data_IF_310833126575
#
_entry.id   IF_310833126575
#
_cell.length_a   1.000
_cell.length_b   1.000
_cell.length_c   1.000
_cell.angle_alpha   90.00
_cell.angle_beta   90.00
_cell.angle_gamma   90.00
#
_symmetry.space_group_name_H-M   'P 1'
#
loop_
_entity.id
_entity.type
_entity.pdbx_description
1 polymer ?
#
# COMPACT_ATOMS: atom_id res chain seq x y z
N UNK A 1 23.74 -16.79 -2.48
CA UNK A 1 22.34 -17.04 -2.27
C UNK A 1 21.96 -16.77 -0.93
N UNK A 2 21.14 -15.30 -1.18
CA UNK A 2 20.76 -14.74 0.68
C UNK A 2 19.58 -15.93 1.47
N UNK A 3 20.32 -16.44 2.25
CA UNK A 3 19.10 -17.16 3.36
C UNK A 3 17.33 -16.33 3.79
N UNK A 4 16.75 -17.07 3.14
CA UNK A 4 15.19 -16.29 3.44
C UNK A 4 14.87 -16.31 5.29
N UNK A 5 14.56 -15.31 5.46
CA UNK A 5 15.10 -15.22 7.15
C UNK A 5 13.42 -15.47 7.52
N UNK A 6 13.20 -16.21 8.86
CA UNK A 6 11.92 -16.56 8.93
C UNK A 6 11.11 -15.35 8.87
N UNK A 7 11.73 -14.48 9.42
CA UNK A 7 10.68 -12.67 9.67
C UNK A 7 10.21 -12.60 8.16
N UNK A 8 10.83 -12.82 6.89
CA UNK A 8 10.15 -12.22 5.82
C UNK A 8 9.11 -13.36 5.61
N UNK A 9 8.77 -14.53 5.31
CA UNK A 9 8.33 -15.81 5.21
C UNK A 9 6.73 -15.43 6.44
N UNK A 10 7.11 -14.98 7.62
CA UNK A 10 6.10 -14.88 8.75
C UNK A 10 5.29 -13.19 8.43
N UNK A 11 6.20 -12.50 8.01
CA UNK A 11 5.47 -10.89 7.56
C UNK A 11 4.50 -11.49 5.78
N UNK A 12 4.62 -12.14 5.00
CA UNK A 12 4.80 -12.44 3.70
C UNK A 12 3.01 -13.62 4.38
N UNK A 13 3.40 -14.12 5.42
CA UNK A 13 1.93 -14.75 6.00
C UNK A 13 0.88 -13.95 6.49
N UNK A 14 1.63 -13.04 7.20
CA UNK A 14 0.70 -11.91 8.24
C UNK A 14 -0.56 -11.34 7.16
N UNK A 15 0.34 -10.86 5.97
CA UNK A 15 0.02 -10.15 4.56
C UNK A 15 -1.11 -10.78 4.08
N UNK A 16 -1.03 -12.19 3.56
CA UNK A 16 -1.62 -13.07 2.89
C UNK A 16 -2.79 -13.78 3.56
N UNK A 17 -2.62 -13.85 4.83
CA UNK A 17 -3.80 -14.62 5.82
C UNK A 17 -4.92 -13.97 6.26
N UNK A 18 -4.22 -12.47 6.55
CA UNK A 18 -5.10 -11.63 7.07
C UNK A 18 -6.46 -10.91 6.53
N UNK A 19 -6.20 -11.34 5.01
CA UNK A 19 -6.91 -10.02 4.11
C UNK A 19 -8.04 -11.45 3.39
N UNK A 20 -8.37 -11.91 3.86
CA UNK A 20 -8.96 -13.16 3.07
C UNK A 20 -10.16 -12.60 2.04
N UNK A 21 -10.91 -11.87 2.17
CA UNK A 21 -11.69 -10.70 1.19
C UNK A 21 -10.61 -9.50 0.17
N UNK A 22 -9.53 -9.80 0.52
CA UNK A 22 -8.39 -8.10 -0.38
C UNK A 22 -8.33 -7.35 0.30
N UNK A 23 -9.02 -6.84 1.35
CA UNK A 23 -8.74 -6.08 2.54
C UNK A 23 -7.73 -5.85 3.77
N UNK A 24 -6.82 -5.42 3.95
CA UNK A 24 -6.03 -5.79 5.24
C UNK A 24 -6.57 -4.80 6.09
N UNK A 25 -6.38 -5.57 7.44
CA UNK A 25 -6.53 -4.62 8.37
C UNK A 25 -5.43 -3.55 9.23
N UNK A 26 -5.77 -2.80 9.97
CA UNK A 26 -4.95 -1.80 10.77
C UNK A 26 -4.25 -3.10 11.81
N UNK A 27 -5.15 -3.72 12.41
CA UNK A 27 -4.29 -4.36 12.95
C UNK A 27 -5.18 -5.95 13.33
N UNK A 28 -4.14 -6.76 13.75
CA UNK A 28 -4.94 -8.46 13.59
C UNK A 28 -4.29 -9.07 14.67
N UNK A 29 -4.81 -9.70 15.37
CA UNK A 29 -4.05 -10.63 16.84
C UNK A 29 -4.33 -12.10 16.14
N UNK A 30 -3.08 -12.36 16.95
CA UNK A 30 -2.67 -14.06 16.46
C UNK A 30 -3.17 -14.53 17.90
N UNK A 31 -3.18 -16.01 18.00
CA UNK A 31 -3.54 -16.67 19.14
C UNK A 31 -3.10 -18.52 19.24
N UNK A 32 -1.72 -18.37 19.62
CA UNK A 32 -1.05 -19.80 20.14
C UNK A 32 -2.18 -20.99 20.00
N UNK A 33 -2.45 -21.69 19.14
CA UNK A 33 -3.20 -23.35 18.59
C UNK A 33 -4.76 -22.38 18.30
N UNK A 34 -4.90 -21.43 17.67
CA UNK A 34 -6.10 -20.98 16.94
C UNK A 34 -5.66 -19.96 15.94
N UNK A 35 -5.03 -19.67 15.76
CA UNK A 35 -4.42 -19.08 14.56
C UNK A 35 -5.07 -17.18 14.66
N UNK A 36 -4.48 -16.89 13.55
CA UNK A 36 -5.52 -15.20 13.12
C UNK A 36 -7.03 -14.64 13.48
N UNK A 37 -7.24 -14.02 14.15
CA UNK A 37 -8.78 -13.80 15.01
C UNK A 37 -9.16 -12.85 13.70
N UNK A 38 -9.97 -13.31 12.88
CA UNK A 38 -10.77 -12.32 11.78
C UNK A 38 -12.03 -12.48 11.95
N UNK A 39 -12.33 -13.43 12.98
CA UNK A 39 -13.99 -13.48 13.48
C UNK A 39 -14.28 -13.35 14.81
N UNK A 40 -13.95 -12.12 14.87
CA UNK A 40 -14.71 -11.00 16.16
C UNK A 40 -15.90 -10.52 16.12
N UNK A 41 -16.42 -10.39 17.02
CA UNK A 41 -17.55 -9.29 17.19
C UNK A 41 -17.46 -7.90 16.95
N UNK A 42 -16.80 -7.23 17.26
CA UNK A 42 -15.78 -6.10 16.44
C UNK A 42 -14.60 -6.99 15.17
N UNK A 43 -14.69 -7.13 14.04
CA UNK A 43 -13.89 -7.45 12.97
C UNK A 43 -12.77 -6.23 13.03
N UNK A 44 -11.45 -6.93 12.42
CA UNK A 44 -10.61 -5.81 12.55
C UNK A 44 -11.11 -4.94 10.76
N UNK A 45 -10.43 -3.79 10.80
CA UNK A 45 -11.13 -2.49 10.00
C UNK A 45 -9.96 -2.32 9.61
N UNK A 46 -9.49 -2.08 7.97
CA UNK A 46 -8.33 -0.98 7.75
C UNK A 46 -8.49 0.22 7.11
N UNK A 47 -8.00 1.17 7.80
CA UNK A 47 -8.03 2.39 7.80
C UNK A 47 -7.16 3.47 7.42
N UNK A 48 -6.41 4.07 8.14
CA UNK A 48 -5.16 4.82 8.01
C UNK A 48 -4.16 4.02 8.07
N UNK A 49 -3.96 3.32 9.24
CA UNK A 49 -2.65 2.10 9.21
C UNK A 49 -2.92 1.21 8.27
N UNK A 50 -3.71 0.69 7.67
CA UNK A 50 -4.10 -0.69 6.60
C UNK A 50 -3.11 0.05 5.46
N UNK A 51 -4.07 1.14 4.62
CA UNK A 51 -3.47 2.02 3.13
C UNK A 51 -2.32 1.44 3.05
N UNK A 52 -1.21 1.92 4.20
CA UNK A 52 0.20 1.67 3.65
C UNK A 52 0.56 0.40 3.30
N UNK A 53 -0.51 -0.59 3.75
CA UNK A 53 0.18 -2.03 2.94
C UNK A 53 0.11 -2.03 1.36
N UNK A 54 -0.76 -1.38 0.73
CA UNK A 54 -1.09 -1.64 -0.57
C UNK A 54 -0.03 -0.46 -1.19
N UNK A 55 0.58 0.79 -0.49
CA UNK A 55 1.52 1.84 -1.04
C UNK A 55 3.14 1.20 -0.90
N UNK A 56 3.45 -0.19 -0.03
CA UNK A 56 4.26 -0.87 0.57
C UNK A 56 4.41 -2.05 -0.82
N UNK A 57 3.28 -2.85 -1.22
CA UNK A 57 3.04 -4.15 -2.29
C UNK A 57 3.19 -3.39 -3.52
N UNK A 58 2.94 -2.22 -3.89
CA UNK A 58 3.20 -1.44 -4.69
C UNK A 58 5.10 -0.90 -5.30
N UNK A 59 5.49 -0.76 -4.56
CA UNK A 59 6.71 -0.41 -4.19
C UNK A 59 7.72 -1.63 -4.72
N UNK A 60 7.00 -2.97 -4.36
CA UNK A 60 8.37 -4.05 -4.89
C UNK A 60 8.84 -3.72 -6.13
N UNK A 61 9.68 -4.57 -5.78
CA UNK A 61 10.41 -4.64 -7.55
C UNK A 61 9.88 -5.98 -8.10
N UNK A 62 9.63 -5.55 -9.36
CA UNK A 62 8.85 -6.19 -10.33
C UNK A 62 9.53 -7.73 -10.56
N UNK A 63 10.77 -7.90 -10.03
CA UNK A 63 11.61 -9.10 -10.22
C UNK A 63 11.11 -9.93 -8.48
N UNK A 64 10.55 -9.14 -7.64
CA UNK A 64 10.29 -10.03 -6.54
C UNK A 64 9.18 -10.77 -6.43
N UNK A 65 9.29 -11.91 -6.79
CA UNK A 65 8.40 -13.46 -6.79
C UNK A 65 6.83 -13.26 -6.15
N UNK A 66 7.03 -12.50 -4.75
CA UNK A 66 6.16 -12.45 -4.41
C UNK A 66 5.49 -11.25 -4.36
N UNK A 67 5.53 -10.01 -4.83
CA UNK A 67 4.83 -9.00 -5.76
C UNK A 67 3.30 -9.60 -6.57
N UNK A 68 3.54 -10.44 -7.12
CA UNK A 68 2.16 -10.54 -8.20
C UNK A 68 1.45 -11.49 -7.13
N UNK A 69 1.60 -12.24 -6.39
CA UNK A 69 1.09 -12.43 -5.34
C UNK A 69 0.31 -11.99 -4.33
N UNK A 70 0.89 -10.55 -3.96
CA UNK A 70 0.34 -9.56 -3.30
C UNK A 70 -0.54 -8.95 -3.59
N UNK A 71 -0.49 -8.72 -4.72
CA UNK A 71 -1.35 -7.94 -6.14
C UNK A 71 -2.54 -8.48 -6.10
N UNK A 72 -2.10 -9.79 -6.41
CA UNK A 72 -3.64 -10.48 -6.74
C UNK A 72 -4.23 -10.80 -5.54
N UNK A 73 -4.03 -10.95 -4.05
CA UNK A 73 -4.04 -11.11 -3.03
C UNK A 73 -5.25 -9.81 -2.53
N UNK A 74 -4.81 -8.49 -3.05
CA UNK A 74 -5.10 -7.16 -2.95
C UNK A 74 -5.94 -6.70 -3.91
N UNK A 75 -6.14 -7.53 -5.09
CA UNK A 75 -6.76 -6.92 -6.31
C UNK A 75 -8.51 -6.49 -5.65
N UNK A 76 -8.82 -6.55 -5.05
CA UNK A 76 -10.55 -5.69 -4.52
C UNK A 76 -10.26 -4.79 -4.11
N UNK A 77 -9.14 -4.32 -3.54
CA UNK A 77 -8.81 -2.74 -3.18
C UNK A 77 -8.35 -2.08 -4.54
N UNK A 78 -8.05 -2.62 -5.59
CA UNK A 78 -7.73 -1.96 -6.67
C UNK A 78 -8.92 -1.60 -7.17
N UNK A 79 -10.01 -2.93 -7.60
CA UNK A 79 -11.20 -2.83 -8.07
C UNK A 79 -11.76 -1.70 -7.88
N UNK A 80 -12.13 -1.89 -6.53
CA UNK A 80 -13.08 -0.91 -5.69
C UNK A 80 -12.31 0.63 -5.87
N UNK A 81 -11.27 0.87 -5.19
CA UNK A 81 -10.57 2.38 -5.87
C UNK A 81 -10.81 2.69 -7.13
N UNK A 82 -10.86 2.00 -8.18
CA UNK A 82 -11.48 2.53 -9.90
C UNK A 82 -12.65 2.78 -9.66
N UNK A 83 -13.52 1.82 -9.02
CA UNK A 83 -14.97 1.69 -9.06
C UNK A 83 -15.22 3.26 -8.39
N UNK A 84 -14.78 3.65 -7.34
CA UNK A 84 -15.28 4.53 -6.54
C UNK A 84 -14.73 5.61 -6.77
N UNK A 85 -14.02 6.11 -7.82
CA UNK A 85 -12.71 6.48 -8.04
C UNK A 85 -11.71 7.20 -6.66
N UNK A 86 -11.96 6.73 -5.65
CA UNK A 86 -10.56 6.71 -4.72
C UNK A 86 -11.05 5.66 -3.46
N UNK A 87 -9.95 5.36 -2.63
CA UNK A 87 -9.85 4.80 -1.28
C UNK A 87 -10.68 5.21 -0.49
N UNK A 88 -11.68 4.19 -0.18
CA UNK A 88 -12.07 4.92 1.11
C UNK A 88 -11.64 4.67 2.47
N UNK A 89 -12.27 5.35 3.57
CA UNK A 89 -11.58 6.12 4.67
C UNK A 89 -11.84 4.82 5.65
N UNK A 90 -12.68 3.81 5.19
CA UNK A 90 -12.97 2.69 6.52
C UNK A 90 -13.23 1.24 5.65
N UNK A 91 -12.12 0.42 5.34
CA UNK A 91 -12.64 -0.46 4.85
C UNK A 91 -13.18 -1.86 5.81
N UNK A 92 -14.36 -2.17 5.71
CA UNK A 92 -14.95 -3.16 6.62
C UNK A 92 -16.16 -4.05 5.64
N UNK A 93 -16.05 -5.04 5.06
CA UNK A 93 -16.99 -5.69 4.51
C UNK A 93 -18.20 -4.78 3.32
N UNK A 94 -17.57 -4.29 2.69
CA UNK A 94 -18.51 -3.72 1.92
C UNK A 94 -19.33 -3.06 2.36
N UNK A 95 -19.28 -1.87 3.09
CA UNK A 95 -20.61 -0.69 3.50
C UNK A 95 -20.79 0.29 2.31
N UNK A 96 -21.68 0.32 1.55
CA UNK A 96 -22.32 0.66 0.49
C UNK A 96 -22.28 1.99 0.56
N UNK A 97 -21.34 2.43 1.90
CA UNK A 97 -21.61 4.16 2.09
C UNK A 97 -20.39 4.68 2.84
N UNK A 98 -19.57 4.67 1.87
CA UNK A 98 -17.96 4.70 2.48
C UNK A 98 -17.54 6.60 1.69
N UNK A 99 -17.24 7.07 2.72
CA UNK A 99 -16.64 8.54 2.34
C UNK A 99 -15.20 7.86 1.75
N UNK A 100 -14.99 8.91 0.65
CA UNK A 100 -13.65 8.87 0.22
C UNK A 100 -12.52 9.03 0.82
N UNK A 101 -11.48 8.52 0.85
CA UNK A 101 -10.50 9.01 1.91
C UNK A 101 -10.01 10.14 1.92
N UNK A 102 -8.75 10.36 2.89
CA UNK A 102 -8.33 11.71 2.51
C UNK A 102 -7.03 11.33 1.20
N UNK A 103 -6.75 12.69 0.62
CA UNK A 103 -6.51 12.62 -0.18
C UNK A 103 -4.35 11.46 -0.25
N UNK A 104 -4.14 11.47 0.73
CA UNK A 104 -2.79 11.18 1.05
C UNK A 104 -3.63 9.39 0.86
N UNK A 105 -4.62 9.12 0.75
CA UNK A 105 -5.08 7.58 0.60
C UNK A 105 -4.78 7.46 -0.93
N UNK A 106 -4.71 8.16 -1.84
CA UNK A 106 -5.02 7.96 -3.28
C UNK A 106 -3.47 8.32 -3.84
N UNK A 107 -3.02 8.84 -2.90
CA UNK A 107 -1.13 9.13 -2.87
C UNK A 107 -0.56 7.84 -2.92
N UNK A 108 -1.11 7.23 -1.74
CA UNK A 108 -0.59 5.65 -1.49
C UNK A 108 -0.87 4.63 -2.64
N UNK A 109 -1.95 4.68 -3.06
CA UNK A 109 -2.16 3.60 -4.19
C UNK A 109 -1.85 3.74 -5.62
N UNK A 110 -1.23 5.45 -5.64
CA UNK A 110 -0.02 5.20 -7.10
C UNK A 110 0.53 4.03 -7.48
N UNK A 111 1.61 3.67 -6.27
CA UNK A 111 2.23 2.43 -6.62
C UNK A 111 1.41 1.39 -6.75
N UNK A 112 0.32 1.08 -6.34
CA UNK A 112 -0.67 -0.12 -6.12
C UNK A 112 -1.39 -0.47 -7.85
N UNK A 113 -2.06 0.84 -7.92
CA UNK A 113 -2.53 0.91 -9.07
C UNK A 113 -1.69 0.04 -10.28
N UNK A 114 -2.27 -1.14 -11.19
CA UNK A 114 -1.46 -1.43 -12.24
C UNK A 114 -2.34 -0.78 -13.45
N UNK A 115 -3.49 -0.45 -13.60
CA UNK A 115 -4.28 0.11 -14.42
C UNK A 115 -4.00 1.51 -14.48
N UNK A 116 -3.74 1.85 -16.07
CA UNK A 116 -3.35 3.36 -16.02
C UNK A 116 -4.05 4.57 -15.66
N UNK A 117 -5.58 4.32 -15.73
CA UNK A 117 -6.62 4.87 -16.15
C UNK A 117 -6.84 5.66 -14.93
N UNK A 118 -7.02 4.00 -14.05
CA UNK A 118 -6.86 4.44 -12.65
C UNK A 118 -5.88 4.90 -11.30
N UNK A 119 -4.54 4.92 -12.21
CA UNK A 119 -3.68 5.53 -11.79
C UNK A 119 -3.68 6.88 -11.80
N UNK A 120 -4.45 7.77 -12.90
CA UNK A 120 -4.37 9.07 -13.75
C UNK A 120 -5.31 9.38 -13.00
N UNK A 121 -6.14 8.80 -12.84
CA UNK A 121 -7.63 9.75 -11.66
C UNK A 121 -7.28 9.95 -10.50
N UNK A 122 -6.41 8.84 -9.45
CA UNK A 122 -5.76 9.45 -8.58
C UNK A 122 -4.72 10.55 -8.79
N UNK A 123 -3.51 10.55 -9.63
CA UNK A 123 -2.34 11.80 -10.17
C UNK A 123 -3.54 12.64 -10.04
N UNK A 124 -4.63 12.91 -10.73
CA UNK A 124 -5.20 14.01 -10.67
C UNK A 124 -6.07 14.60 -9.57
N UNK A 125 -6.80 13.80 -8.75
CA UNK A 125 -6.77 13.76 -6.86
C UNK A 125 -5.83 14.27 -6.42
N UNK A 126 -4.49 13.98 -6.48
CA UNK A 126 -3.59 14.00 -5.53
C UNK A 126 -2.86 15.71 -6.15
N UNK A 127 -3.04 15.97 -7.48
CA UNK A 127 -3.06 17.27 -7.80
C UNK A 127 -3.68 18.49 -7.30
N UNK A 128 -4.94 17.92 -7.61
CA UNK A 128 -6.06 19.44 -7.18
C UNK A 128 -6.50 19.35 -5.97
N UNK A 129 -5.65 18.81 -5.11
CA UNK A 129 -6.03 18.08 -3.52
C UNK A 129 -4.93 18.13 -2.42
N UNK A 130 -3.93 18.52 -3.20
CA UNK A 130 -2.53 18.37 -2.38
C UNK A 130 -2.15 19.12 -1.22
N UNK A 131 -1.71 18.15 -0.32
CA UNK A 131 -2.15 18.56 0.97
C UNK A 131 -1.37 20.10 1.69
N UNK A 132 -2.01 20.48 2.51
CA UNK A 132 -1.90 21.24 2.92
C UNK A 132 -0.78 21.59 4.46
N UNK A 133 -0.06 22.55 5.32
CA UNK A 133 0.72 21.82 6.10
C UNK A 133 0.21 21.83 7.23
N UNK A 134 -0.96 21.67 7.86
CA UNK A 134 -1.78 21.38 8.25
C UNK A 134 -2.35 19.74 8.51
N UNK A 135 -2.02 19.02 7.61
CA UNK A 135 -2.29 17.79 6.16
C UNK A 135 -1.24 16.77 6.97
N UNK A 136 -0.67 16.86 7.77
CA UNK A 136 0.71 15.50 8.02
C UNK A 136 0.42 14.76 7.90
N UNK A 137 -0.08 13.73 7.91
CA UNK A 137 -0.17 12.61 7.26
C UNK A 137 -0.64 12.20 6.26
N UNK A 138 -1.34 13.07 5.54
CA UNK A 138 -1.66 13.15 3.91
C UNK A 138 -0.18 13.63 3.35
N UNK A 139 0.23 14.66 3.72
CA UNK A 139 1.65 14.95 3.20
C UNK A 139 2.86 13.98 3.33
N UNK A 140 3.08 13.51 4.75
CA UNK A 140 3.98 11.98 4.67
C UNK A 140 3.34 10.98 3.22
N UNK A 141 2.60 10.49 3.35
CA UNK A 141 1.57 9.24 2.25
C UNK A 141 2.05 9.69 0.41
N UNK A 142 1.93 11.25 0.83
CA UNK A 142 1.93 11.53 -0.94
C UNK A 142 3.77 12.06 -1.14
N UNK A 143 4.35 11.70 -0.06
CA UNK A 143 5.69 12.09 -0.65
C UNK A 143 6.35 11.11 -0.78
N UNK A 144 5.77 9.84 -0.18
CA UNK A 144 6.08 8.38 -0.69
C UNK A 144 5.25 8.01 -2.16
N UNK A 145 4.26 7.97 -1.96
CA UNK A 145 3.53 7.44 -3.26
C UNK A 145 3.76 8.06 -4.56
N UNK A 146 3.65 9.26 -4.42
CA UNK A 146 3.48 10.15 -5.62
C UNK A 146 5.33 10.55 -5.62
N UNK A 147 6.29 10.32 -4.81
CA UNK A 147 7.76 10.38 -5.05
C UNK A 147 7.83 9.42 -5.63
N UNK A 148 7.18 8.05 -5.36
CA UNK A 148 7.51 6.73 -6.38
C UNK A 148 6.97 6.72 -8.06
N UNK A 149 5.48 7.47 -8.05
CA UNK A 149 5.00 7.62 -9.15
C UNK A 149 6.58 8.68 -9.97
N UNK A 150 6.64 9.38 -9.53
CA UNK A 150 7.41 10.36 -10.39
C UNK A 150 9.13 9.99 -9.96
N UNK A 151 9.35 8.77 -10.16
CA UNK A 151 10.83 7.79 -10.13
C UNK A 151 11.34 8.76 -8.64
N UNK A 152 11.24 8.93 -8.23
CA UNK A 152 12.42 9.63 -6.59
C UNK A 152 12.76 8.91 -6.21
N UNK A 153 12.56 7.69 -6.65
CA UNK A 153 12.95 6.50 -5.71
C UNK A 153 13.08 5.47 -6.08
N UNK A 154 13.47 3.96 -6.10
CA UNK A 154 12.71 2.97 -6.33
C UNK A 154 13.90 1.27 -5.17
N UNK A 155 13.55 0.78 -5.36
CA UNK A 155 13.77 -0.15 -4.56
C UNK A 155 14.22 -1.50 -5.20
N UNK A 156 15.88 -1.86 -5.30
CA UNK A 156 16.39 -3.05 -5.97
C UNK A 156 15.52 -4.29 -5.18
N UNK A 157 15.87 -5.68 -5.65
CA UNK A 157 15.35 -6.93 -5.43
C UNK A 157 15.47 -7.36 -3.87
N UNK A 158 16.84 -6.89 -3.41
CA UNK A 158 16.94 -7.19 -2.69
C UNK A 158 16.79 -6.04 -1.43
N UNK A 159 16.08 -5.15 -1.51
CA UNK A 159 15.20 -4.22 -0.31
C UNK A 159 16.38 -3.01 -0.54
N UNK A 160 17.01 -2.71 -1.11
CA UNK A 160 17.75 -1.38 -1.24
C UNK A 160 17.30 -0.19 -1.53
N UNK A 161 17.36 1.00 -0.79
CA UNK A 161 17.37 2.43 -1.70
C UNK A 161 18.01 2.38 -2.80
N UNK A 162 17.03 3.11 -4.37
CA UNK A 162 17.95 3.40 -5.08
C UNK A 162 17.31 5.04 -5.71
N UNK A 163 17.63 5.71 -4.88
CA UNK A 163 17.56 7.41 -4.89
C UNK A 163 17.49 7.92 -6.42
N UNK A 164 17.02 8.73 -7.17
CA UNK A 164 17.03 9.37 -8.16
C UNK A 164 17.77 10.84 -7.45
N UNK A 165 18.72 10.34 -7.14
CA UNK A 165 19.88 11.83 -6.94
C UNK A 165 20.63 11.68 -8.43
N UNK A 166 20.37 13.06 -8.85
CA UNK A 166 21.27 13.48 -10.07
C UNK A 166 22.71 12.99 -9.83
N UNK A 167 23.23 12.98 -11.31
CA UNK A 167 24.57 11.75 -10.76
C UNK A 167 25.82 13.05 -10.02
N UNK A 168 25.63 13.99 -9.71
CA UNK A 168 26.52 14.72 -8.97
C UNK A 168 27.26 14.21 -7.55
N UNK A 169 26.82 13.02 -6.88
CA UNK A 169 26.79 11.91 -6.13
C UNK A 169 27.00 10.24 -5.81
N UNK A 170 27.57 10.46 -8.06
CA UNK A 170 28.02 8.73 -7.53
C UNK A 170 29.42 8.36 -7.31
N UNK A 171 30.28 9.63 -6.88
CA UNK A 171 31.75 9.24 -6.29
C UNK A 171 32.22 10.18 -5.51
N UNK A 172 32.34 9.28 -4.00
CA UNK A 172 33.18 9.74 -3.33
C UNK A 172 34.36 9.05 -4.22
N UNK A 173 35.74 9.96 -4.00
CA UNK A 173 37.27 9.44 -4.41
C UNK A 173 37.94 9.08 -2.83
#
# INVERSE_FOLDING_TARGET
>A
MARRGPLRDSNLRLLLETAPKGFTPDWVRYEKGKGWQLKTEKPPIGSYDAIRVYLWVGMLHDGDKQKARLLQRFAPMAAQTTEQGAAGESEYRHRQNQRPGPVGFSAAMLPFLQDDEARSVQRQRVADNYPGADAYYSAVLTLFGQGWDQHRFRFTASGELQPDWNQECASSH
#
